data_IF_818394615033
#
_entry.id   IF_818394615033
#
_cell.length_a   1.000
_cell.length_b   1.000
_cell.length_c   1.000
_cell.angle_alpha   90.00
_cell.angle_beta   90.00
_cell.angle_gamma   90.00
#
_symmetry.space_group_name_H-M   'P 1'
#
loop_
_entity.id
_entity.type
_entity.pdbx_description
1 polymer ?
#
# COMPACT_ATOMS: atom_id res chain seq x y z
N UNK A 1 32.33 -3.47 -9.88
CA UNK A 1 32.30 -1.77 -10.38
C UNK A 1 30.41 -1.82 -9.03
N UNK A 2 31.14 -0.73 -8.27
CA UNK A 2 30.15 -0.70 -7.14
C UNK A 2 28.67 0.42 -7.37
N UNK A 3 28.10 0.13 -7.75
CA UNK A 3 27.11 0.84 -8.34
C UNK A 3 27.32 2.03 -6.94
N UNK A 4 27.56 3.06 -7.43
CA UNK A 4 27.46 4.05 -6.26
C UNK A 4 25.71 4.49 -6.23
N UNK A 5 24.66 3.80 -5.13
CA UNK A 5 23.77 4.49 -5.29
C UNK A 5 22.64 5.71 -5.15
N UNK A 6 22.33 6.43 -6.11
CA UNK A 6 21.99 8.05 -6.23
C UNK A 6 21.06 8.26 -5.05
N UNK A 7 22.37 8.55 -4.05
CA UNK A 7 21.38 9.01 -2.72
C UNK A 7 20.68 10.67 -3.00
N UNK A 8 19.42 10.61 -2.91
CA UNK A 8 18.39 11.62 -2.99
C UNK A 8 18.65 12.94 -2.08
N UNK A 9 18.30 13.71 -2.75
CA UNK A 9 19.27 15.01 -1.56
C UNK A 9 18.09 15.56 -1.20
N UNK A 10 17.92 16.22 0.09
CA UNK A 10 16.57 16.43 0.76
C UNK A 10 16.45 17.90 1.52
N UNK A 11 17.63 18.37 0.62
CA UNK A 11 17.53 20.02 1.32
C UNK A 11 16.65 20.74 0.77
N UNK A 12 16.08 21.31 1.61
CA UNK A 12 14.99 22.20 1.29
C UNK A 12 13.61 21.40 0.74
N UNK A 13 13.62 20.19 1.49
CA UNK A 13 12.32 19.75 1.06
C UNK A 13 11.38 19.34 2.53
N UNK A 14 10.17 19.25 2.46
CA UNK A 14 9.21 18.19 3.91
C UNK A 14 9.60 16.95 3.20
N UNK A 15 9.67 15.87 4.14
CA UNK A 15 9.63 14.36 4.13
C UNK A 15 8.98 14.03 5.30
N UNK A 16 8.39 13.27 4.51
CA UNK A 16 6.78 12.44 4.83
C UNK A 16 7.02 11.40 5.14
N UNK A 17 6.92 10.67 6.55
CA UNK A 17 7.37 9.31 6.75
C UNK A 17 6.01 8.50 7.24
N UNK A 18 5.60 7.86 6.91
CA UNK A 18 4.40 6.53 7.58
C UNK A 18 4.30 6.22 8.66
N UNK A 19 4.02 6.45 9.60
CA UNK A 19 4.17 5.83 10.89
C UNK A 19 3.13 4.51 10.86
N UNK A 20 3.01 4.20 10.34
CA UNK A 20 1.97 2.86 10.24
C UNK A 20 3.30 1.54 10.42
N UNK A 21 2.89 0.82 11.80
CA UNK A 21 4.45 0.02 12.25
C UNK A 21 5.21 -0.91 11.16
N UNK A 22 3.32 -1.59 10.52
CA UNK A 22 4.03 -3.01 9.33
C UNK A 22 5.01 -2.07 8.06
N UNK A 23 5.59 -0.94 8.41
CA UNK A 23 6.02 -0.02 7.10
C UNK A 23 7.30 0.64 7.64
N UNK A 24 7.73 0.28 9.39
CA UNK A 24 8.95 1.03 10.17
C UNK A 24 9.99 0.00 9.55
N UNK A 25 10.28 -0.94 9.09
CA UNK A 25 11.34 -1.57 8.59
C UNK A 25 11.90 -0.85 7.06
N UNK A 26 10.90 -0.72 6.33
CA UNK A 26 10.64 -0.34 5.12
C UNK A 26 11.71 1.11 5.48
N UNK A 27 11.24 2.00 5.96
CA UNK A 27 10.97 3.18 6.12
C UNK A 27 12.57 3.62 6.78
N UNK A 28 12.97 2.55 7.67
CA UNK A 28 14.51 2.93 7.68
C UNK A 28 15.52 2.70 6.79
N UNK A 29 14.70 1.87 6.07
CA UNK A 29 15.82 1.21 5.09
C UNK A 29 15.54 2.57 4.15
N UNK A 30 14.42 2.91 3.55
CA UNK A 30 14.28 4.18 2.39
C UNK A 30 14.73 5.57 3.02
N UNK A 31 14.96 5.68 4.14
CA UNK A 31 16.02 6.81 5.01
C UNK A 31 17.53 6.47 4.19
N UNK A 32 17.83 5.90 4.33
CA UNK A 32 19.43 5.17 4.10
C UNK A 32 19.96 5.56 2.72
N UNK A 33 18.61 6.25 1.66
CA UNK A 33 18.85 6.60 0.55
C UNK A 33 18.90 8.33 0.28
N UNK A 34 18.36 9.10 1.44
CA UNK A 34 17.67 10.23 1.85
C UNK A 34 19.45 10.49 2.31
N UNK A 35 19.63 12.14 2.19
CA UNK A 35 20.72 12.80 2.86
C UNK A 35 20.02 14.01 2.70
N UNK A 36 20.95 15.01 3.81
CA UNK A 36 20.57 16.27 3.75
C UNK A 36 19.22 16.75 5.03
N UNK A 37 18.47 15.34 5.57
CA UNK A 37 17.34 15.60 5.95
C UNK A 37 17.27 16.49 7.04
N UNK A 38 16.68 17.48 7.33
CA UNK A 38 15.91 18.52 8.23
C UNK A 38 14.94 18.30 9.35
N UNK A 39 15.09 17.59 10.75
CA UNK A 39 13.85 17.20 11.52
C UNK A 39 12.92 18.06 11.69
N UNK A 40 13.33 19.25 11.77
CA UNK A 40 11.62 20.19 11.91
C UNK A 40 11.26 20.35 10.44
N UNK A 41 11.53 19.73 9.41
CA UNK A 41 10.71 19.30 7.94
C UNK A 41 10.27 18.17 7.68
N UNK A 42 10.03 17.18 8.93
CA UNK A 42 9.07 16.06 8.68
C UNK A 42 7.74 15.77 9.58
N UNK A 43 6.90 15.25 8.39
CA UNK A 43 6.16 15.39 8.51
C UNK A 43 5.54 13.51 8.85
N UNK A 44 4.70 13.07 10.20
CA UNK A 44 4.38 11.82 10.29
C UNK A 44 2.94 11.58 9.82
N UNK A 45 2.99 10.68 9.16
CA UNK A 45 1.10 10.57 8.60
C UNK A 45 0.83 9.15 8.49
N UNK A 46 -0.36 8.61 8.19
CA UNK A 46 -0.18 7.38 7.88
C UNK A 46 -0.07 7.25 6.56
N UNK A 47 0.33 6.32 6.53
CA UNK A 47 1.32 6.07 4.95
C UNK A 47 -0.18 5.84 3.72
N UNK A 48 -1.24 6.03 3.81
CA UNK A 48 -2.16 6.09 3.46
C UNK A 48 -2.33 7.77 2.42
N UNK A 49 -1.99 7.99 3.33
CA UNK A 49 -1.98 9.85 3.31
C UNK A 49 -0.68 10.61 2.60
N UNK A 50 0.09 10.00 2.57
CA UNK A 50 1.56 10.31 1.95
C UNK A 50 1.10 10.93 0.63
N UNK A 51 0.33 10.30 -0.48
CA UNK A 51 0.22 11.03 -1.65
C UNK A 51 -0.42 12.47 -1.68
N UNK A 52 -1.72 12.04 -0.66
CA UNK A 52 -2.52 13.53 -0.35
C UNK A 52 -1.51 15.09 -0.12
N UNK A 53 -0.62 14.53 1.00
CA UNK A 53 0.20 15.51 1.40
C UNK A 53 1.04 16.09 0.29
N UNK A 54 1.93 15.40 -0.18
CA UNK A 54 2.85 15.34 -1.90
C UNK A 54 1.77 16.50 -2.27
N UNK A 55 0.88 15.89 -2.73
CA UNK A 55 -0.22 16.77 -3.68
C UNK A 55 -0.26 18.33 -2.71
N UNK A 56 -0.59 18.52 -1.43
CA UNK A 56 -1.16 19.66 -1.17
C UNK A 56 -0.05 20.45 -0.48
N UNK A 57 0.85 19.99 -0.37
CA UNK A 57 1.92 20.76 -0.37
C UNK A 57 3.20 21.31 -1.66
N UNK A 58 2.83 20.25 -2.76
CA UNK A 58 3.10 20.90 -4.42
C UNK A 58 2.19 22.67 -4.71
N UNK A 59 0.63 22.23 -4.21
CA UNK A 59 0.33 22.93 -4.37
C UNK A 59 0.27 24.71 -3.56
N UNK A 60 1.24 24.44 -2.66
CA UNK A 60 1.92 25.26 -1.77
C UNK A 60 2.98 25.82 -2.33
N UNK A 61 2.96 25.42 -3.13
CA UNK A 61 4.71 25.54 -3.99
C UNK A 61 6.39 24.92 -3.23
N UNK A 62 5.79 24.17 -2.35
CA UNK A 62 6.75 24.08 -1.71
C UNK A 62 7.17 22.01 -2.07
N UNK A 63 8.37 21.66 -2.38
CA UNK A 63 9.28 21.01 -2.62
C UNK A 63 9.06 19.82 -1.16
N UNK A 64 8.37 18.45 -1.88
CA UNK A 64 8.46 17.25 -0.96
C UNK A 64 8.61 15.96 -1.55
N UNK A 65 9.76 15.26 -0.46
CA UNK A 65 9.37 13.69 -0.94
C UNK A 65 8.48 13.02 0.42
N UNK A 66 7.92 11.81 -0.23
CA UNK A 66 7.12 10.71 0.49
C UNK A 66 7.59 9.72 0.86
N UNK A 67 7.29 8.57 1.81
CA UNK A 67 7.86 7.16 1.74
C UNK A 67 6.19 6.63 1.90
N UNK A 68 5.97 5.71 1.21
CA UNK A 68 4.83 4.74 1.35
C UNK A 68 4.81 3.52 0.64
N UNK A 69 3.97 2.39 1.26
CA UNK A 69 3.78 1.19 0.31
C UNK A 69 3.21 1.63 -1.49
N UNK A 70 3.91 0.53 -2.39
CA UNK A 70 3.14 0.60 -3.54
C UNK A 70 1.39 0.26 -3.58
N UNK A 71 1.07 -0.52 -2.33
CA UNK A 71 -0.42 -0.62 -2.53
C UNK A 71 -0.84 0.58 -2.54
N UNK A 72 -0.64 1.26 -1.67
CA UNK A 72 -1.46 2.87 -1.15
C UNK A 72 -1.19 4.02 -2.05
N UNK A 73 -0.37 3.78 -2.48
CA UNK A 73 0.01 4.50 -3.89
C UNK A 73 -0.87 4.33 -5.10
N UNK A 74 -0.73 2.97 -5.00
CA UNK A 74 -1.91 2.87 -6.44
C UNK A 74 -3.58 2.77 -6.03
N UNK A 75 -3.84 2.44 -4.77
CA UNK A 75 -5.12 3.23 -4.62
C UNK A 75 -5.76 4.60 -4.71
N UNK A 76 -4.36 5.28 -3.99
CA UNK A 76 -4.90 6.73 -4.59
C UNK A 76 -4.49 7.08 -5.93
N UNK A 77 -3.74 6.44 -6.68
CA UNK A 77 -3.75 6.45 -8.23
C UNK A 77 -5.45 6.30 -9.01
N UNK A 78 -6.20 5.32 -8.37
CA UNK A 78 -7.45 5.24 -9.10
C UNK A 78 -8.70 6.52 -8.45
N UNK A 79 -8.16 7.16 -7.87
CA UNK A 79 -8.87 8.42 -7.86
C UNK A 79 -8.24 9.54 -8.43
N UNK A 80 -7.43 9.89 -8.61
CA UNK A 80 -6.62 11.23 -9.18
C UNK A 80 -6.23 11.04 -10.72
N UNK A 81 -6.69 11.51 -11.61
CA UNK A 81 -6.81 11.31 -12.90
C UNK A 81 -5.20 12.15 -13.53
N UNK A 82 -4.92 13.19 -12.68
CA UNK A 82 -3.77 14.06 -12.42
C UNK A 82 -2.33 13.43 -11.94
N UNK A 83 -1.78 12.57 -12.62
CA UNK A 83 -0.46 12.29 -11.94
C UNK A 83 0.88 13.14 -11.78
N UNK A 84 0.85 14.06 -10.37
CA UNK A 84 1.63 14.94 -9.78
C UNK A 84 2.33 14.56 -9.17
N UNK A 85 2.54 13.00 -9.12
CA UNK A 85 3.53 12.70 -8.30
C UNK A 85 4.61 11.50 -8.46
N UNK A 86 5.68 11.95 -8.52
CA UNK A 86 6.81 10.81 -9.45
C UNK A 86 7.33 9.85 -8.67
N UNK A 87 7.60 8.30 -9.18
CA UNK A 87 8.40 7.22 -8.14
C UNK A 87 9.96 7.64 -8.52
N UNK A 88 10.18 8.48 -7.32
CA UNK A 88 11.69 8.81 -7.16
C UNK A 88 12.13 7.06 -7.25
N UNK A 89 11.91 6.14 -6.26
CA UNK A 89 12.67 4.75 -6.27
C UNK A 89 11.43 4.01 -6.02
N UNK A 90 12.22 2.66 -5.94
CA UNK A 90 11.44 1.78 -5.64
C UNK A 90 12.38 0.57 -4.93
N UNK A 91 11.75 0.42 -3.77
CA UNK A 91 12.76 -0.67 -2.94
C UNK A 91 11.92 -1.85 -2.76
N UNK A 92 13.07 -2.95 -3.28
CA UNK A 92 11.83 -4.32 -3.68
C UNK A 92 11.82 -4.58 -1.89
N UNK A 93 10.85 -5.35 -1.45
CA UNK A 93 10.11 -6.01 -0.67
C UNK A 93 10.37 -7.06 -0.58
N UNK A 94 11.63 -7.47 0.11
CA UNK A 94 12.26 -8.84 0.20
C UNK A 94 12.00 -9.60 1.70
N UNK A 95 11.14 -10.23 2.35
CA UNK A 95 10.70 -10.19 3.85
C UNK A 95 10.19 -11.93 3.86
N UNK A 96 11.96 -13.08 4.43
CA UNK A 96 11.48 -14.16 4.79
C UNK A 96 10.58 -14.72 5.69
N UNK A 97 9.71 -13.25 6.69
CA UNK A 97 8.50 -14.02 7.34
C UNK A 97 7.38 -13.53 6.72
N UNK A 98 7.94 -12.68 5.59
CA UNK A 98 6.13 -12.81 4.72
C UNK A 98 6.00 -13.46 3.70
N UNK A 99 4.70 -14.21 4.06
CA UNK A 99 3.79 -15.03 3.59
C UNK A 99 4.38 -15.52 2.25
N UNK A 100 4.58 -14.41 1.65
CA UNK A 100 4.08 -14.43 0.07
C UNK A 100 5.55 -13.89 -0.65
N UNK A 101 6.57 -13.87 0.81
CA UNK A 101 7.92 -12.83 0.31
C UNK A 101 8.19 -11.12 0.77
N UNK A 102 6.60 -10.79 0.35
CA UNK A 102 6.31 -9.47 0.87
C UNK A 102 4.85 -9.25 0.94
N UNK A 103 4.54 -7.62 1.39
CA UNK A 103 2.87 -7.63 1.85
C UNK A 103 1.71 -7.88 0.15
N UNK A 104 1.10 -8.54 0.30
CA UNK A 104 0.11 -8.94 -0.58
C UNK A 104 -0.85 -8.63 -0.10
N UNK A 105 -2.36 -7.63 -1.17
CA UNK A 105 -3.26 -7.90 -1.10
C UNK A 105 -4.13 -9.10 -1.46
N UNK A 106 -5.19 -9.69 -0.80
CA UNK A 106 -5.75 -10.93 -0.96
C UNK A 106 -6.93 -10.70 -1.09
N UNK A 107 -7.52 -11.30 -1.41
CA UNK A 107 -9.14 -12.05 -1.26
C UNK A 107 -8.98 -13.48 -0.26
N UNK A 108 -9.92 -13.01 0.91
CA UNK A 108 -9.62 -13.83 2.30
C UNK A 108 -11.22 -15.05 2.51
N UNK A 109 -10.90 -15.87 2.37
CA UNK A 109 -12.59 -16.79 2.89
C UNK A 109 -11.95 -17.60 3.83
N UNK A 110 -13.05 -18.25 4.38
CA UNK A 110 -12.75 -19.51 5.40
C UNK A 110 -12.02 -20.58 4.96
N UNK A 111 -10.83 -20.83 5.77
CA UNK A 111 -10.32 -22.59 4.88
C UNK A 111 -10.89 -23.97 5.01
N UNK A 112 -12.02 -23.58 5.41
CA UNK A 112 -13.30 -25.15 5.37
C UNK A 112 -13.72 -24.81 4.11
N UNK A 113 -13.61 -24.28 2.94
CA UNK A 113 -14.65 -24.31 2.10
C UNK A 113 -13.87 -23.46 0.52
N UNK A 114 -13.53 -23.79 -0.43
CA UNK A 114 -13.14 -23.02 -1.76
C UNK A 114 -14.03 -22.01 -2.44
N UNK A 115 -13.08 -21.20 -3.33
CA UNK A 115 -14.05 -20.12 -3.71
C UNK A 115 -15.22 -20.26 -4.79
N UNK A 116 -14.34 -21.78 -5.68
CA UNK A 116 -15.40 -22.62 -6.13
C UNK A 116 -16.85 -22.87 -5.90
N UNK A 117 -17.28 -23.29 -4.25
CA UNK A 117 -17.89 -23.50 -4.15
C UNK A 117 -18.81 -22.74 -3.07
N UNK A 118 -18.28 -20.90 -3.40
CA UNK A 118 -18.99 -20.23 -2.39
C UNK A 118 -20.46 -20.02 -3.78
N UNK A 119 -21.65 -18.95 -2.68
CA UNK A 119 -22.72 -19.03 -3.20
C UNK A 119 -22.65 -18.22 -4.51
N UNK A 120 -23.17 -17.25 -5.32
CA UNK A 120 -23.14 -16.25 -6.23
C UNK A 120 -23.10 -14.85 -5.64
N UNK A 121 -24.17 -15.15 -4.71
CA UNK A 121 -24.49 -13.71 -3.45
C UNK A 121 -23.67 -13.81 -2.29
N UNK A 122 -22.87 -12.82 -2.19
CA UNK A 122 -21.42 -12.93 -0.95
C UNK A 122 -21.24 -11.59 -0.41
N UNK A 123 -21.19 -11.33 0.61
CA UNK A 123 -20.97 -10.13 1.57
C UNK A 123 -19.50 -10.10 1.66
N UNK A 124 -18.86 -8.97 1.31
CA UNK A 124 -17.33 -9.11 1.00
C UNK A 124 -16.67 -7.73 2.32
N UNK A 125 -16.47 -8.07 3.35
CA UNK A 125 -16.00 -7.27 4.19
C UNK A 125 -14.17 -6.45 3.18
N UNK A 126 -14.11 -4.99 3.69
CA UNK A 126 -12.92 -4.65 2.62
C UNK A 126 -12.30 -3.30 3.57
N UNK A 127 -10.86 -3.51 3.82
CA UNK A 127 -10.36 -2.55 4.43
C UNK A 127 -10.36 -1.36 3.50
N UNK A 128 -10.75 -0.08 4.56
CA UNK A 128 -11.11 1.04 4.03
C UNK A 128 -10.09 1.55 2.63
N UNK A 129 -8.98 1.31 3.19
CA UNK A 129 -7.76 1.84 2.41
C UNK A 129 -7.65 1.64 1.35
N UNK A 130 -8.23 0.39 1.04
CA UNK A 130 -8.28 -0.46 -0.31
C UNK A 130 -9.71 -0.24 -1.35
N UNK A 131 -10.14 0.19 -0.82
CA UNK A 131 -11.70 0.81 -1.05
C UNK A 131 -11.79 0.76 -3.08
N UNK A 132 -10.92 1.02 -4.05
CA UNK A 132 -10.83 1.15 -4.96
C UNK A 132 -10.75 -0.21 -5.42
N UNK A 133 -8.97 -0.16 -5.03
CA UNK A 133 -8.42 -1.87 -5.73
C UNK A 133 -9.64 -2.90 -5.75
N UNK A 134 -10.02 -2.67 -4.43
CA UNK A 134 -11.02 -3.83 -3.80
C UNK A 134 -12.07 -3.83 -5.18
N UNK A 135 -12.62 -2.66 -5.44
CA UNK A 135 -14.10 -2.32 -6.40
C UNK A 135 -13.59 -2.84 -7.64
N UNK A 136 -12.28 -2.08 -8.47
CA UNK A 136 -11.77 -2.70 -9.44
C UNK A 136 -11.54 -4.22 -9.96
N UNK A 137 -11.38 -4.96 -8.50
CA UNK A 137 -11.27 -6.43 -8.67
C UNK A 137 -12.06 -7.28 -8.95
N UNK A 138 -13.57 -6.59 -7.71
CA UNK A 138 -14.35 -7.49 -7.54
C UNK A 138 -15.23 -7.06 -8.88
N UNK A 139 -15.55 -6.28 -9.22
CA UNK A 139 -15.84 -6.38 -10.45
C UNK A 139 -15.25 -6.76 -11.52
N UNK A 140 -14.62 -7.39 -11.57
CA UNK A 140 -14.20 -8.84 -12.31
C UNK A 140 -14.67 -10.14 -12.04
N UNK A 141 -15.35 -10.24 -10.67
CA UNK A 141 -16.11 -11.39 -10.58
C UNK A 141 -17.47 -10.95 -10.94
N UNK A 142 -17.53 -9.85 -10.29
CA UNK A 142 -19.29 -9.59 -10.87
C UNK A 142 -19.02 -10.20 -12.22
N UNK A 143 -18.68 -9.74 -13.25
CA UNK A 143 -19.13 -10.27 -15.04
C UNK A 143 -18.58 -11.75 -14.73
N UNK A 144 -18.39 -12.46 -13.92
CA UNK A 144 -18.19 -13.79 -14.21
C UNK A 144 -19.43 -14.34 -13.18
N UNK A 145 -20.76 -13.29 -12.69
CA UNK A 145 -21.93 -13.89 -12.22
C UNK A 145 -21.89 -13.72 -11.03
N UNK A 146 -21.18 -13.18 -10.08
CA UNK A 146 -21.16 -12.99 -9.10
C UNK A 146 -21.66 -11.56 -8.41
N UNK A 147 -22.23 -11.35 -7.11
CA UNK A 147 -22.72 -10.58 -6.59
C UNK A 147 -22.48 -10.22 -5.19
N UNK A 148 -22.13 -8.86 -5.29
CA UNK A 148 -21.02 -8.74 -3.72
C UNK A 148 -21.84 -7.53 -2.87
N UNK A 149 -22.43 -8.04 -1.95
CA UNK A 149 -22.94 -6.73 -0.83
C UNK A 149 -21.39 -6.51 -0.33
N UNK A 150 -20.82 -4.80 -0.23
CA UNK A 150 -19.29 -4.59 0.44
C UNK A 150 -20.18 -3.89 1.82
N UNK A 151 -18.93 -4.14 2.10
CA UNK A 151 -18.69 -3.48 3.73
C UNK A 151 -17.22 -3.03 3.88
N UNK A 152 -17.43 -1.79 4.24
CA UNK A 152 -15.84 -0.99 4.39
C UNK A 152 -15.59 -0.62 5.77
N UNK A 153 -14.19 -0.89 6.52
CA UNK A 153 -14.00 -0.90 7.92
C UNK A 153 -12.38 -0.20 7.86
N UNK A 154 -11.99 0.40 8.77
CA UNK A 154 -10.99 0.92 9.23
C UNK A 154 -9.46 -0.03 9.62
N UNK A 155 -10.39 -1.49 10.11
CA UNK A 155 -9.80 -2.22 10.96
C UNK A 155 -10.08 -3.61 11.35
N UNK A 156 -9.90 -4.16 11.49
CA UNK A 156 -10.25 -5.75 12.12
C UNK A 156 -10.81 -6.64 11.15
N UNK A 157 -10.53 -6.24 9.97
CA UNK A 157 -11.67 -6.87 8.94
C UNK A 157 -11.56 -8.50 9.00
N UNK A 158 -11.13 -9.36 9.51
CA UNK A 158 -10.64 -10.48 9.44
C UNK A 158 -11.72 -11.12 10.62
N UNK A 159 -12.11 -10.63 11.40
CA UNK A 159 -12.99 -10.73 12.47
C UNK A 159 -14.18 -10.74 11.78
N UNK A 160 -14.69 -10.37 10.99
CA UNK A 160 -16.05 -10.14 9.70
C UNK A 160 -16.20 -11.66 9.28
N UNK A 161 -15.46 -12.19 8.86
CA UNK A 161 -15.69 -14.01 8.68
C UNK A 161 -16.13 -14.72 10.01
N UNK A 162 -14.81 -14.31 10.94
CA UNK A 162 -15.33 -15.15 12.13
C UNK A 162 -16.35 -14.64 12.93
N UNK A 163 -17.13 -13.70 13.04
CA UNK A 163 -18.23 -13.09 13.17
C UNK A 163 -19.51 -13.39 12.26
N UNK A 164 -19.67 -13.77 11.18
CA UNK A 164 -20.65 -14.08 10.34
C UNK A 164 -21.09 -13.06 9.27
N UNK A 165 -20.52 -11.78 10.07
CA UNK A 165 -21.22 -10.63 9.30
C UNK A 165 -20.45 -10.53 7.79
N UNK A 166 -19.67 -11.24 7.41
CA UNK A 166 -19.28 -11.03 5.74
C UNK A 166 -19.22 -12.97 5.44
N UNK A 167 -19.16 -13.06 4.48
CA UNK A 167 -18.21 -14.27 3.48
C UNK A 167 -17.04 -14.27 3.23
N UNK A 168 -16.52 -13.17 3.06
CA UNK A 168 -15.17 -13.09 2.04
C UNK A 168 -14.43 -11.27 3.12
N UNK A 169 -13.13 -11.63 2.95
CA UNK A 169 -12.19 -10.22 2.97
C UNK A 169 -11.60 -10.15 1.74
N UNK A 170 -11.29 -8.37 1.83
CA UNK A 170 -10.44 -8.13 1.14
C UNK A 170 -9.32 -7.09 1.90
N UNK A 171 -8.17 -7.73 2.52
CA UNK A 171 -6.78 -7.23 2.93
C UNK A 171 -5.47 -7.32 2.98
N UNK A 172 -4.64 -6.53 3.09
CA UNK A 172 -3.42 -6.86 3.38
C UNK A 172 -2.09 -8.68 4.06
N UNK A 173 -1.87 -9.42 3.44
CA UNK A 173 -1.46 -10.02 4.15
C UNK A 173 0.00 -9.81 3.87
N UNK A 174 0.46 -10.37 5.59
CA UNK A 174 2.51 -10.16 5.61
C UNK A 174 2.91 -11.74 5.94
N UNK A 175 2.48 -12.10 7.40
CA UNK A 175 2.54 -12.96 7.87
C UNK A 175 1.75 -14.28 7.85
N UNK A 176 0.58 -14.13 7.42
CA UNK A 176 -0.28 -15.02 7.61
C UNK A 176 -0.87 -15.73 8.78
N UNK A 177 -0.16 -14.47 10.53
CA UNK A 177 -0.61 -15.32 11.37
C UNK A 177 -2.00 -14.83 11.48
N UNK A 178 -2.74 -13.86 11.09
CA UNK A 178 -3.86 -13.76 10.99
C UNK A 178 -4.89 -14.79 10.54
N UNK A 179 -4.35 -15.07 9.17
CA UNK A 179 -4.87 -16.08 8.51
C UNK A 179 -5.46 -17.31 9.61
N UNK A 180 -4.13 -18.16 9.99
CA UNK A 180 -4.61 -19.32 10.95
C UNK A 180 -5.00 -18.62 12.04
N UNK A 181 -5.36 -17.34 12.61
CA UNK A 181 -6.07 -17.21 14.20
C UNK A 181 -7.47 -16.88 13.52
N UNK A 182 -7.96 -16.68 12.50
CA UNK A 182 -9.15 -16.51 12.48
C UNK A 182 -9.44 -17.08 10.68
N UNK A 183 -9.11 -18.11 10.94
CA UNK A 183 -9.48 -19.52 9.97
C UNK A 183 -10.05 -19.27 8.95
N UNK A 184 -9.33 -18.40 8.55
CA UNK A 184 -8.64 -17.93 6.86
C UNK A 184 -7.95 -18.46 6.13
N UNK A 185 -8.00 -18.26 4.69
CA UNK A 185 -7.32 -18.75 3.80
C UNK A 185 -6.99 -18.10 2.37
N UNK A 186 -6.48 -17.96 1.58
CA UNK A 186 -5.93 -16.88 0.59
C UNK A 186 -6.55 -17.61 -0.42
N UNK A 187 -7.86 -17.43 -0.86
CA UNK A 187 -8.86 -17.68 -2.19
C UNK A 187 -7.84 -17.17 -3.63
N UNK A 188 -7.32 -15.11 -3.35
CA UNK A 188 -6.80 -15.08 -4.53
C UNK A 188 -5.72 -13.69 -4.38
N UNK A 189 -4.80 -13.70 -4.83
CA UNK A 189 -3.70 -12.70 -4.78
C UNK A 189 -3.98 -11.30 -5.85
N UNK A 190 -4.40 -10.27 -4.96
CA UNK A 190 -5.14 -9.18 -6.04
C UNK A 190 -3.71 -8.23 -6.59
N UNK A 191 -2.68 -8.11 -5.44
CA UNK A 191 -1.63 -7.22 -5.83
C UNK A 191 -0.35 -7.37 -4.86
N UNK A 192 0.35 -7.47 -5.15
CA UNK A 192 2.02 -7.53 -4.20
C UNK A 192 2.54 -6.12 -4.35
N UNK A 193 2.50 -5.42 -2.99
CA UNK A 193 2.98 -4.34 -2.74
C UNK A 193 5.21 -4.71 -2.45
N UNK A 194 5.55 -3.32 -3.00
CA UNK A 194 6.98 -3.28 -2.81
C UNK A 194 6.89 -1.52 -1.70
N UNK A 195 8.14 -0.93 -1.16
CA UNK A 195 8.29 0.21 -0.79
C UNK A 195 8.81 1.80 -1.88
N UNK A 196 8.00 2.79 -1.98
CA UNK A 196 8.24 3.42 -2.82
C UNK A 196 9.06 4.62 -2.02
N UNK A 197 9.94 5.39 -2.68
CA UNK A 197 9.94 7.05 -2.29
C UNK A 197 9.60 7.47 -3.44
N UNK A 198 8.75 9.12 -2.95
CA UNK A 198 7.74 9.22 -4.16
C UNK A 198 8.46 11.23 -4.01
N UNK A 199 8.18 11.83 -4.90
CA UNK A 199 7.77 13.19 -5.23
C UNK A 199 7.20 13.55 -5.81
N UNK A 200 6.90 15.21 -5.33
CA UNK A 200 6.24 16.30 -5.83
C UNK A 200 6.78 17.28 -6.57
N UNK A 201 8.10 17.27 -7.21
CA UNK A 201 8.87 17.58 -8.02
C UNK A 201 9.72 17.09 -8.88
N UNK A 202 10.22 17.37 -9.53
CA UNK A 202 11.29 16.67 -10.47
C UNK A 202 12.43 17.30 -9.37
N UNK A 203 12.76 15.58 -9.27
CA UNK A 203 14.81 16.38 -8.51
C UNK A 203 15.37 15.83 -9.59
N UNK A 204 16.37 16.73 -10.09
CA UNK A 204 17.05 17.16 -10.77
C UNK A 204 18.25 15.96 -10.43
N UNK A 205 18.37 14.19 -10.43
CA UNK A 205 19.13 13.75 -10.97
C UNK A 205 20.86 14.77 -11.09
N UNK A 206 21.82 14.49 -10.13
CA UNK A 206 22.98 14.93 -11.05
C UNK A 206 23.15 14.39 -12.01
N UNK A 207 23.07 15.09 -12.95
CA UNK A 207 23.73 15.30 -14.38
C UNK A 207 25.12 15.64 -13.97
N UNK A 208 26.00 14.67 -14.04
CA UNK A 208 27.46 15.01 -13.85
C UNK A 208 27.67 16.54 -15.12
N UNK A 209 27.94 17.59 -14.98
CA UNK A 209 28.62 18.60 -15.76
C UNK A 209 29.88 18.43 -16.06
N UNK A 210 30.14 17.66 -17.53
CA UNK A 210 31.34 17.87 -17.69
C UNK A 210 32.22 19.03 -17.91
#
# INVERSE_FOLDING_TARGET
>A
MLIQELLIDCKDCTVILPKNSGLRKYREIALTYLKNLEPAKILEVRGEDVPFWLKELKKKGKKAIGLTGEDLYREYCLEEREYEIEIIKRIGWQDKEALFGKPTLCLLGSKEMEFSELPRNLTVCIAAKYSRIAKKYLNLLERRGYIFKKIYVSGCVETSCQEGIADLVIDIVYTGNSLERYGLDVYDKILQSDFLILSNSVISGGKNDQ
#
